data_IF_271250438409
#
_entry.id   IF_271250438409
#
_cell.length_a   1.000
_cell.length_b   1.000
_cell.length_c   1.000
_cell.angle_alpha   90.00
_cell.angle_beta   90.00
_cell.angle_gamma   90.00
#
_symmetry.space_group_name_H-M   'P 1'
#
loop_
_entity.id
_entity.type
_entity.pdbx_description
1 polymer ?
#
# COMPACT_ATOMS: atom_id res chain seq x y z
N UNK A 1 -33.39 1.23 3.05
CA UNK A 1 -32.10 1.90 2.74
C UNK A 1 -31.74 2.20 1.23
N UNK A 2 -31.63 3.27 0.62
CA UNK A 2 -31.51 3.53 -0.89
C UNK A 2 -29.39 3.94 -0.74
N UNK A 3 -29.05 3.13 -1.49
CA UNK A 3 -27.63 3.78 -1.82
C UNK A 3 -26.82 2.12 -1.20
N UNK A 4 -25.71 2.77 -1.68
CA UNK A 4 -24.17 1.31 -1.31
C UNK A 4 -22.87 2.08 -0.88
N UNK A 5 -22.80 3.04 -0.76
CA UNK A 5 -21.67 3.77 -0.10
C UNK A 5 -21.45 3.87 1.70
N UNK A 6 -20.73 4.17 2.55
CA UNK A 6 -20.37 3.43 3.88
C UNK A 6 -21.91 4.42 4.61
N UNK A 7 -21.94 5.43 4.72
CA UNK A 7 -23.46 5.72 5.20
C UNK A 7 -24.80 5.08 4.96
N UNK A 8 -24.74 4.05 3.88
CA UNK A 8 -26.03 3.60 3.45
C UNK A 8 -26.07 2.31 4.38
N UNK A 9 -24.48 1.65 4.68
CA UNK A 9 -24.03 0.78 5.32
C UNK A 9 -23.75 0.49 7.11
N UNK A 10 -23.83 2.19 7.63
CA UNK A 10 -23.91 2.59 8.44
C UNK A 10 -25.36 2.84 9.19
N UNK A 11 -26.53 3.53 8.07
CA UNK A 11 -27.42 3.40 8.51
C UNK A 11 -28.48 2.56 8.52
N UNK A 12 -28.02 1.09 7.57
CA UNK A 12 -28.67 -0.42 7.82
C UNK A 12 -28.48 -0.90 8.60
N UNK A 13 -27.34 -0.75 9.39
CA UNK A 13 -26.61 -1.37 10.68
C UNK A 13 -27.33 -0.56 11.81
N UNK A 14 -27.34 0.29 12.09
CA UNK A 14 -27.93 0.92 12.92
C UNK A 14 -29.65 1.14 12.64
N UNK A 15 -30.41 0.89 11.88
CA UNK A 15 -31.74 0.48 11.82
C UNK A 15 -32.28 -0.96 12.99
N UNK A 16 -30.78 -1.94 12.27
CA UNK A 16 -31.20 -3.25 12.96
C UNK A 16 -30.94 -2.99 14.60
N UNK A 17 -30.07 -1.87 15.01
CA UNK A 17 -29.59 -1.73 16.59
C UNK A 17 -30.81 -1.25 17.36
N UNK A 18 -31.63 -0.48 16.43
CA UNK A 18 -32.90 0.16 16.44
C UNK A 18 -33.78 -0.98 16.90
N UNK A 19 -33.67 -1.57 16.43
CA UNK A 19 -35.22 -2.71 16.82
C UNK A 19 -35.79 -3.10 15.14
N UNK A 20 -35.69 -2.57 14.03
CA UNK A 20 -36.25 -2.84 13.10
C UNK A 20 -36.07 -4.40 12.25
N UNK A 21 -37.04 -5.15 12.42
CA UNK A 21 -37.60 -6.38 11.73
C UNK A 21 -36.59 -7.00 10.28
N UNK A 22 -36.64 -5.72 9.61
CA UNK A 22 -36.35 -6.40 7.90
C UNK A 22 -35.45 -4.78 7.73
N UNK A 23 -34.17 -4.86 7.28
CA UNK A 23 -33.81 -4.05 6.32
C UNK A 23 -32.97 -4.56 5.45
N UNK A 24 -33.21 -3.73 4.36
CA UNK A 24 -33.43 -3.88 3.05
C UNK A 24 -32.12 -2.72 2.35
N UNK A 25 -31.09 -2.86 1.37
CA UNK A 25 -30.12 -1.85 0.97
C UNK A 25 -30.94 -1.90 -0.44
N UNK A 26 -31.29 -0.96 -1.11
CA UNK A 26 -31.50 -0.96 -2.60
C UNK A 26 -30.52 -0.42 -3.40
N UNK A 27 -29.64 -0.95 -4.37
CA UNK A 27 -28.63 -0.37 -4.93
C UNK A 27 -28.38 -0.65 -6.66
N UNK A 28 -28.33 0.72 -7.09
CA UNK A 28 -28.44 0.07 -8.52
C UNK A 28 -27.21 -0.09 -9.65
N UNK A 29 -26.40 -0.72 -8.78
CA UNK A 29 -25.12 -1.85 -9.28
C UNK A 29 -25.35 -2.91 -8.94
N UNK A 30 -24.04 -3.99 -9.25
CA UNK A 30 -23.72 -5.15 -8.91
C UNK A 30 -23.39 -4.67 -6.95
N UNK A 31 -22.83 -6.08 -6.51
CA UNK A 31 -21.97 -5.95 -5.36
C UNK A 31 -20.60 -5.57 -5.66
N UNK A 32 -19.90 -6.33 -6.65
CA UNK A 32 -19.01 -5.82 -7.51
C UNK A 32 -18.25 -4.34 -7.32
N UNK A 33 -19.35 -3.18 -8.17
CA UNK A 33 -19.30 -1.84 -7.88
C UNK A 33 -20.23 -1.02 -6.73
N UNK A 34 -20.15 -1.59 -5.59
CA UNK A 34 -20.46 -1.20 -4.25
C UNK A 34 -19.18 -0.11 -4.01
N UNK A 35 -19.23 1.11 -3.59
CA UNK A 35 -18.55 2.04 -3.15
C UNK A 35 -18.23 1.66 -1.66
N UNK A 36 -19.30 0.88 -1.07
CA UNK A 36 -18.64 0.71 0.55
C UNK A 36 -17.59 -0.46 0.45
N UNK A 37 -16.65 0.18 1.59
CA UNK A 37 -15.47 -1.04 2.27
C UNK A 37 -16.15 -2.42 2.20
N UNK A 38 -15.46 -3.29 1.72
CA UNK A 38 -15.84 -4.63 1.41
C UNK A 38 -16.49 -5.20 3.39
N UNK A 39 -14.88 -4.94 3.87
CA UNK A 39 -15.51 -5.61 5.08
C UNK A 39 -17.27 -4.73 5.95
N UNK A 40 -17.40 -3.90 5.79
CA UNK A 40 -18.42 -3.01 6.00
C UNK A 40 -20.05 -3.82 5.52
N UNK A 41 -19.51 -4.05 4.28
CA UNK A 41 -20.76 -4.99 3.65
C UNK A 41 -20.82 -6.41 3.96
N UNK A 42 -19.89 -6.91 4.46
CA UNK A 42 -19.78 -8.54 5.01
C UNK A 42 -20.34 -8.15 5.96
N UNK A 43 -20.07 -7.09 7.49
CA UNK A 43 -20.81 -7.12 8.47
C UNK A 43 -22.23 -6.81 8.20
N UNK A 44 -22.64 -6.32 7.64
CA UNK A 44 -23.99 -5.95 7.53
C UNK A 44 -24.88 -7.13 6.87
N UNK A 45 -24.41 -8.04 5.64
CA UNK A 45 -25.26 -8.90 5.38
C UNK A 45 -24.91 -9.80 7.17
N UNK A 46 -23.86 -10.26 7.64
CA UNK A 46 -23.66 -10.95 8.37
C UNK A 46 -25.13 -10.57 9.66
N UNK A 47 -25.16 -9.21 10.39
CA UNK A 47 -26.19 -8.78 10.44
C UNK A 47 -27.40 -8.72 10.28
N UNK A 48 -27.78 -9.10 8.95
CA UNK A 48 -29.09 -9.30 8.81
C UNK A 48 -29.01 -8.05 7.66
N UNK A 49 -28.94 -7.56 6.88
CA UNK A 49 -28.98 -6.53 6.24
C UNK A 49 -29.30 -7.19 5.18
N UNK A 50 -30.68 -7.36 3.53
CA UNK A 50 -31.07 -8.01 2.40
C UNK A 50 -30.44 -6.99 1.80
N UNK A 51 -29.79 -7.18 0.77
CA UNK A 51 -29.36 -6.75 -0.28
C UNK A 51 -29.84 -6.65 -1.79
N UNK A 52 -30.64 -5.44 -2.23
CA UNK A 52 -31.22 -5.74 -3.21
C UNK A 52 -30.37 -4.94 -4.64
N UNK A 53 -29.67 -5.78 -5.00
CA UNK A 53 -28.92 -5.30 -6.41
C UNK A 53 -29.58 -4.99 -7.81
N UNK A 54 -28.91 -4.22 -8.66
CA UNK A 54 -29.61 -4.03 -9.81
C UNK A 54 -30.97 -3.33 -9.56
N UNK A 55 -31.11 -2.89 -9.02
CA UNK A 55 -32.40 -1.69 -8.10
C UNK A 55 -32.50 -0.79 -8.00
N UNK A 56 -33.51 0.33 -8.86
CA UNK A 56 -33.03 2.15 -8.63
C UNK A 56 -34.78 2.04 -7.90
N UNK A 57 -34.34 3.10 -7.21
CA UNK A 57 -35.87 3.90 -6.84
C UNK A 57 -36.54 4.42 -8.10
N UNK A 58 -37.79 4.80 -8.11
CA UNK A 58 -38.36 5.06 -8.84
C UNK A 58 -39.71 6.49 -8.42
N UNK A 59 -40.13 5.84 -6.88
CA UNK A 59 -41.24 6.76 -6.36
C UNK A 59 -41.38 6.19 -5.25
N UNK A 60 -41.99 7.26 -3.98
CA UNK A 60 -41.61 6.74 -2.69
C UNK A 60 -43.39 6.92 -2.92
N UNK A 61 -43.99 5.76 -2.24
CA UNK A 61 -45.71 5.42 -2.11
C UNK A 61 -46.04 5.37 -0.72
N UNK A 62 -46.85 6.05 -0.19
CA UNK A 62 -47.10 6.86 0.87
C UNK A 62 -49.15 6.64 1.41
N UNK A 63 -49.54 7.05 1.95
CA UNK A 63 -51.02 7.25 2.49
C UNK A 63 -51.10 7.81 4.07
N UNK A 64 -51.86 9.09 4.33
CA UNK A 64 -52.21 9.40 5.40
C UNK A 64 -51.05 9.77 5.80
N UNK A 65 -50.24 10.22 5.37
CA UNK A 65 -48.65 11.14 6.15
C UNK A 65 -47.81 10.38 6.13
N UNK A 66 -47.87 8.28 6.03
CA UNK A 66 -47.21 7.41 6.12
C UNK A 66 -46.62 6.52 4.69
N UNK A 67 -45.50 6.72 4.69
CA UNK A 67 -44.96 5.33 4.10
C UNK A 67 -45.32 4.34 3.56
N UNK A 68 -45.64 3.41 2.77
CA UNK A 68 -46.00 2.30 2.56
C UNK A 68 -45.48 1.24 1.58
N UNK A 69 -45.00 1.99 0.69
CA UNK A 69 -43.87 1.48 -0.60
C UNK A 69 -43.16 1.95 -1.19
N UNK A 70 -42.19 1.42 -1.40
CA UNK A 70 -41.09 2.03 -2.33
C UNK A 70 -41.15 1.69 -3.91
N UNK A 71 -41.56 2.14 -4.89
CA UNK A 71 -41.62 1.80 -6.03
C UNK A 71 -40.23 1.88 -6.74
N UNK A 72 -40.36 0.44 -7.22
CA UNK A 72 -38.44 0.33 -8.02
C UNK A 72 -38.46 -0.12 -9.40
N UNK A 73 -37.36 0.20 -9.85
CA UNK A 73 -37.74 -0.68 -10.94
C UNK A 73 -35.75 -1.47 -11.30
N UNK A 74 -35.98 -2.09 -12.03
CA UNK A 74 -34.78 -2.89 -12.63
C UNK A 74 -33.52 -2.53 -13.31
N UNK A 75 -32.36 -2.94 -13.02
CA UNK A 75 -31.43 -2.19 -13.94
C UNK A 75 -30.33 -2.96 -14.43
N UNK A 76 -29.71 -2.99 -15.42
CA UNK A 76 -28.91 -3.58 -15.83
C UNK A 76 -27.44 -2.65 -16.36
N UNK A 77 -26.08 -3.06 -16.23
CA UNK A 77 -25.20 -2.81 -16.35
C UNK A 77 -24.65 -2.57 -17.45
N UNK A 78 -24.21 -0.89 -18.20
CA UNK A 78 -23.87 -0.47 -19.47
C UNK A 78 -22.58 -1.12 -19.55
N UNK A 79 -21.89 -1.50 -21.05
CA UNK A 79 -20.36 -1.27 -21.35
C UNK A 79 -19.88 -0.68 -20.31
N UNK A 80 -18.54 -0.84 -19.81
CA UNK A 80 -17.70 -0.19 -19.09
C UNK A 80 -17.28 1.37 -19.85
N UNK A 81 -17.24 2.56 -19.17
CA UNK A 81 -17.36 3.53 -19.74
C UNK A 81 -16.01 4.02 -19.75
N UNK A 82 -15.39 5.00 -20.57
CA UNK A 82 -13.62 5.12 -20.06
C UNK A 82 -13.28 5.37 -19.38
N UNK A 83 -13.62 5.33 -17.92
CA UNK A 83 -13.18 5.37 -16.60
C UNK A 83 -13.42 4.20 -15.66
N UNK A 84 -13.49 3.21 -16.81
CA UNK A 84 -13.95 1.30 -17.07
C UNK A 84 -14.91 1.19 -15.70
N UNK A 85 -15.64 2.39 -15.71
CA UNK A 85 -17.28 2.69 -14.83
C UNK A 85 -18.74 2.33 -15.40
N UNK A 86 -19.25 0.82 -15.06
CA UNK A 86 -20.56 0.77 -15.66
C UNK A 86 -21.95 1.57 -14.97
N UNK A 87 -22.08 1.91 -16.00
CA UNK A 87 -23.40 2.88 -15.67
C UNK A 87 -24.97 1.98 -16.03
N UNK A 88 -25.71 2.21 -14.30
CA UNK A 88 -27.18 1.49 -15.01
C UNK A 88 -27.69 1.91 -15.82
N UNK A 89 -28.77 0.84 -16.33
CA UNK A 89 -29.99 1.59 -17.57
C UNK A 89 -31.01 0.58 -16.99
N UNK A 90 -31.79 1.49 -16.79
CA UNK A 90 -33.07 1.18 -16.35
C UNK A 90 -33.71 -0.12 -17.27
N UNK A 91 -34.76 -1.13 -16.71
CA UNK A 91 -34.99 -2.36 -17.60
C UNK A 91 -36.43 -1.77 -17.27
N UNK A 92 -37.08 -1.75 -18.60
CA UNK A 92 -38.94 -0.78 -19.20
C UNK A 92 -39.51 -1.86 -18.42
N UNK A 93 -40.48 -1.56 -17.61
CA UNK A 93 -41.21 -2.93 -17.95
C UNK A 93 -41.16 -3.32 -16.58
N UNK A 94 -40.34 -3.51 -15.64
CA UNK A 94 -39.57 -4.20 -14.68
C UNK A 94 -40.36 -3.70 -13.69
N UNK A 95 -41.32 -2.73 -13.42
CA UNK A 95 -41.14 -1.70 -11.73
C UNK A 95 -41.95 -2.93 -11.02
N UNK A 96 -41.77 -2.73 -9.85
CA UNK A 96 -42.35 -3.15 -8.91
C UNK A 96 -42.59 -2.73 -7.49
N UNK A 97 -42.84 -2.72 -6.89
CA UNK A 97 -43.33 -1.87 -5.61
C UNK A 97 -42.90 -3.29 -4.22
N UNK A 98 -41.94 -2.15 -3.51
CA UNK A 98 -41.52 -2.76 -2.18
C UNK A 98 -42.08 -2.34 -1.04
N UNK A 99 -42.58 -3.27 -0.37
CA UNK A 99 -43.59 -2.92 1.15
C UNK A 99 -42.10 -2.52 1.84
N UNK A 100 -42.43 -0.92 2.40
CA UNK A 100 -41.70 -0.65 3.40
C UNK A 100 -42.18 0.42 4.22
N UNK A 101 -42.20 0.71 5.71
CA UNK A 101 -42.49 1.51 6.30
C UNK A 101 -41.72 2.52 6.22
N UNK A 102 -40.40 2.82 6.15
CA UNK A 102 -39.64 3.86 6.26
C UNK A 102 -38.56 3.76 4.68
N UNK A 103 -38.14 5.11 4.14
CA UNK A 103 -37.09 4.70 3.38
C UNK A 103 -36.28 5.91 3.93
N UNK A 104 -34.82 5.73 3.88
CA UNK A 104 -33.71 6.43 4.67
C UNK A 104 -32.71 6.20 3.23
N UNK A 105 -33.17 7.98 2.41
CA UNK A 105 -31.76 8.08 1.11
C UNK A 105 -30.51 8.17 1.83
N UNK A 106 -29.39 7.18 0.96
CA UNK A 106 -28.23 7.31 1.37
C UNK A 106 -27.44 7.67 0.08
N UNK A 107 -27.88 8.41 -0.69
CA UNK A 107 -26.92 8.74 -2.19
C UNK A 107 -26.11 9.38 -2.43
N UNK A 108 -25.83 10.63 -1.67
CA UNK A 108 -24.84 11.80 -1.49
C UNK A 108 -25.07 13.09 -1.10
N UNK A 109 -23.89 13.65 -0.71
CA UNK A 109 -24.33 14.87 -0.23
C UNK A 109 -23.76 16.19 -1.00
N UNK A 110 -24.09 17.16 -1.22
CA UNK A 110 -23.43 18.12 -2.16
C UNK A 110 -22.94 19.61 -0.58
N UNK A 111 -22.00 20.21 -1.16
CA UNK A 111 -22.22 21.74 -0.45
C UNK A 111 -23.41 22.79 -0.94
N UNK A 112 -24.07 23.02 0.07
CA UNK A 112 -24.49 23.76 0.84
C UNK A 112 -23.82 25.57 0.35
N UNK A 113 -24.22 25.96 -0.83
CA UNK A 113 -23.93 27.31 -1.12
C UNK A 113 -24.24 28.56 -0.36
N UNK A 114 -26.03 28.61 -0.30
CA UNK A 114 -26.62 29.57 -0.16
C UNK A 114 -26.17 30.53 0.67
N UNK A 115 -25.28 30.24 2.17
CA UNK A 115 -24.43 31.57 2.86
C UNK A 115 -23.20 31.74 2.20
N UNK A 116 -23.00 31.31 0.76
CA UNK A 116 -21.72 31.83 0.12
C UNK A 116 -21.85 32.76 -1.04
N UNK A 117 -23.58 32.77 -1.56
CA UNK A 117 -23.75 33.44 -2.59
C UNK A 117 -23.83 35.17 -2.66
N UNK A 118 -23.14 35.85 -1.49
CA UNK A 118 -22.55 37.05 -1.31
C UNK A 118 -21.48 37.60 -1.78
N UNK A 119 -20.40 36.30 -2.06
CA UNK A 119 -18.58 36.43 -2.21
C UNK A 119 -19.06 36.29 -3.22
N UNK A 120 -18.83 36.86 -4.40
CA UNK A 120 -19.09 36.73 -5.98
C UNK A 120 -17.14 36.41 -6.55
N UNK A 121 -16.43 36.41 -6.29
CA UNK A 121 -15.30 35.91 -6.68
C UNK A 121 -15.24 34.64 -6.33
N UNK A 122 -15.35 33.76 -5.51
CA UNK A 122 -15.42 32.33 -5.18
C UNK A 122 -15.64 31.88 -6.36
N UNK A 123 -14.49 30.81 -6.77
CA UNK A 123 -14.18 29.98 -7.71
C UNK A 123 -14.80 28.84 -7.26
N UNK A 124 -15.04 28.35 -8.28
CA UNK A 124 -16.02 26.78 -8.06
C UNK A 124 -15.55 25.27 -8.99
N UNK A 125 -15.58 24.62 -8.36
CA UNK A 125 -14.83 23.63 -9.13
C UNK A 125 -16.21 22.53 -10.24
N UNK A 126 -16.07 21.78 -11.39
CA UNK A 126 -16.97 21.09 -11.99
C UNK A 126 -17.94 20.20 -10.68
N UNK A 127 -18.12 20.19 -9.67
CA UNK A 127 -18.80 19.40 -8.59
C UNK A 127 -19.02 20.36 -7.77
N UNK A 128 -19.03 21.81 -7.52
CA UNK A 128 -20.13 22.48 -7.45
C UNK A 128 -19.30 22.49 -6.10
N UNK A 129 -18.28 22.68 -5.85
CA UNK A 129 -16.75 22.83 -4.61
C UNK A 129 -16.15 24.19 -4.49
N UNK A 130 -15.44 24.67 -3.70
CA UNK A 130 -15.00 25.87 -3.35
C UNK A 130 -13.48 25.19 -4.07
N UNK A 131 -12.95 26.18 -4.46
CA UNK A 131 -11.73 25.92 -5.43
C UNK A 131 -10.59 26.64 -4.25
N UNK A 132 -9.31 25.62 -4.38
CA UNK A 132 -8.47 26.47 -3.24
C UNK A 132 -6.81 26.02 -3.77
N UNK A 133 -5.76 27.05 -3.44
CA UNK A 133 -4.56 26.64 -3.47
C UNK A 133 -4.31 25.28 -2.38
N UNK A 134 -3.31 24.13 -3.17
CA UNK A 134 -3.35 23.07 -2.50
C UNK A 134 -2.44 23.17 -1.19
N UNK A 135 -1.56 23.74 -1.20
CA UNK A 135 -0.37 24.45 0.09
C UNK A 135 -0.97 25.01 1.37
N UNK A 136 -2.04 25.63 0.92
CA UNK A 136 -2.21 27.07 1.98
C UNK A 136 -3.72 26.82 2.31
N UNK A 137 -4.63 26.33 1.59
CA UNK A 137 -5.99 26.08 1.05
C UNK A 137 -6.65 27.43 0.87
N UNK A 138 -6.08 28.03 0.51
CA UNK A 138 -6.90 29.47 0.54
C UNK A 138 -7.72 29.45 -0.92
N UNK A 139 -8.41 30.15 -0.98
CA UNK A 139 -9.88 30.06 -2.20
C UNK A 139 -9.03 31.38 -3.00
N UNK A 140 -9.37 31.63 -4.35
CA UNK A 140 -9.49 32.62 -4.90
C UNK A 140 -9.70 34.52 -4.45
N UNK A 141 -10.75 34.06 -3.18
CA UNK A 141 -10.68 35.51 -2.69
C UNK A 141 -9.39 35.23 -1.66
N UNK A 142 -8.90 36.45 -1.27
CA UNK A 142 -7.94 36.88 -0.43
C UNK A 142 -8.32 36.81 1.03
N UNK A 143 -7.59 36.27 1.95
CA UNK A 143 -7.55 35.83 3.17
C UNK A 143 -9.23 35.05 3.70
N UNK A 144 -9.80 34.45 2.81
CA UNK A 144 -10.90 33.12 2.36
C UNK A 144 -9.82 31.94 2.30
N UNK A 145 -10.15 30.74 3.24
CA UNK A 145 -9.62 29.58 3.60
C UNK A 145 -11.13 28.62 3.18
N UNK A 146 -11.06 27.68 2.92
CA UNK A 146 -11.56 26.27 2.82
C UNK A 146 -10.76 25.01 2.98
N UNK A 147 -11.68 24.29 3.27
CA UNK A 147 -11.19 22.45 3.94
C UNK A 147 -12.17 21.75 3.87
N UNK A 148 -12.05 20.36 3.29
CA UNK A 148 -12.85 19.06 3.45
C UNK A 148 -13.49 19.36 2.63
N UNK A 149 -14.92 18.57 2.99
CA UNK A 149 -15.64 18.04 1.90
C UNK A 149 -16.23 19.17 0.89
N UNK A 150 -16.58 20.13 1.39
CA UNK A 150 -16.45 21.89 0.71
C UNK A 150 -15.12 22.31 -0.32
N UNK A 151 -14.46 21.01 -0.20
CA UNK A 151 -13.27 21.55 -1.20
C UNK A 151 -13.43 20.33 -2.35
N UNK A 152 -13.03 19.14 -1.69
CA UNK A 152 -12.55 18.00 -1.52
C UNK A 152 -14.20 17.17 -3.03
N UNK A 153 -15.02 17.32 -2.40
CA UNK A 153 -16.15 16.66 -2.64
C UNK A 153 -16.24 15.68 -1.01
N UNK A 154 -17.13 14.72 -1.23
CA UNK A 154 -16.76 13.16 0.12
C UNK A 154 -16.04 12.66 -0.49
N UNK A 155 -14.91 12.60 0.87
CA UNK A 155 -13.77 12.68 0.65
C UNK A 155 -13.36 11.57 1.97
N UNK A 156 -12.15 11.37 2.69
CA UNK A 156 -12.00 10.62 3.79
C UNK A 156 -11.80 11.61 4.92
N UNK A 157 -12.15 11.31 6.23
CA UNK A 157 -12.15 12.36 7.72
C UNK A 157 -10.71 12.60 7.69
N UNK A 158 -9.53 11.85 7.19
CA UNK A 158 -7.78 12.25 7.08
C UNK A 158 -7.94 13.34 6.33
N UNK A 159 -8.21 13.03 5.12
CA UNK A 159 -8.24 14.40 4.28
C UNK A 159 -8.58 15.73 4.66
N UNK A 160 -9.89 15.62 5.21
CA UNK A 160 -10.83 17.07 6.28
C UNK A 160 -9.81 17.58 7.23
N UNK A 161 -9.14 16.56 7.84
CA UNK A 161 -8.08 17.29 9.02
C UNK A 161 -6.98 17.36 8.23
N UNK A 162 -6.53 17.15 7.49
CA UNK A 162 -5.20 17.20 6.75
C UNK A 162 -5.60 18.96 5.92
N UNK A 163 -6.34 19.04 5.50
CA UNK A 163 -6.91 20.49 5.02
C UNK A 163 -6.78 21.38 6.11
N UNK A 164 -7.99 21.07 6.92
CA UNK A 164 -7.99 22.00 8.25
C UNK A 164 -7.07 22.39 9.00
N UNK A 165 -6.11 21.31 8.84
CA UNK A 165 -4.48 22.07 9.47
C UNK A 165 -3.90 22.71 8.54
N UNK A 166 -3.61 22.65 7.37
CA UNK A 166 -2.99 23.34 6.26
C UNK A 166 -3.68 24.77 6.31
N UNK A 167 -4.81 24.69 6.00
CA UNK A 167 -5.85 26.30 6.23
C UNK A 167 -5.18 27.31 7.63
N UNK A 168 -5.75 26.21 8.31
CA UNK A 168 -5.25 26.68 10.04
C UNK A 168 -3.35 27.22 10.32
N UNK A 169 -2.63 26.73 9.53
CA UNK A 169 -1.16 26.82 9.34
C UNK A 169 -1.22 28.66 8.23
N UNK A 170 -1.93 28.40 7.31
CA UNK A 170 -2.04 29.30 6.07
C UNK A 170 -2.50 30.47 6.61
N UNK A 171 -3.89 30.70 7.72
CA UNK A 171 -4.77 31.49 8.40
C UNK A 171 -3.50 32.40 8.97
N UNK A 172 -3.10 31.93 10.16
CA UNK A 172 -2.29 31.96 11.00
C UNK A 172 -0.88 33.24 10.42
N UNK A 173 -0.20 32.19 9.41
CA UNK A 173 0.57 33.38 8.58
C UNK A 173 -0.21 34.70 7.97
N UNK A 174 -0.95 34.92 7.32
CA UNK A 174 -1.93 35.34 6.74
C UNK A 174 -2.08 36.79 7.42
N UNK A 175 -2.55 36.36 8.62
CA UNK A 175 -2.74 37.67 9.81
C UNK A 175 -1.64 37.91 10.89
N UNK A 176 -0.33 37.13 10.25
CA UNK A 176 1.02 37.21 11.00
C UNK A 176 2.10 38.69 10.04
N UNK A 177 1.19 38.43 8.93
CA UNK A 177 2.09 39.01 7.28
C UNK A 177 3.40 38.23 7.21
N UNK A 178 3.13 36.82 7.28
CA UNK A 178 4.41 35.61 7.35
C UNK A 178 4.33 35.33 6.36
N UNK A 179 4.99 35.15 5.37
CA UNK A 179 4.95 34.20 3.57
C UNK A 179 4.06 33.16 3.46
N UNK A 180 3.22 32.93 2.87
CA UNK A 180 2.48 31.39 2.98
C UNK A 180 3.51 30.19 2.25
N UNK A 181 2.89 29.27 2.94
CA UNK A 181 4.09 27.84 2.75
C UNK A 181 3.60 27.30 0.87
N UNK A 182 5.12 26.74 0.64
CA UNK A 182 4.31 25.99 -0.27
C UNK A 182 4.65 24.38 -0.17
N UNK A 183 4.02 24.00 -1.05
CA UNK A 183 3.95 22.53 -0.88
C UNK A 183 5.39 21.90 -1.21
N UNK A 184 6.03 21.01 -0.51
CA UNK A 184 7.79 20.96 -0.58
C UNK A 184 7.48 19.54 -2.10
N UNK A 185 8.44 19.77 -2.66
CA UNK A 185 8.57 19.20 -3.86
C UNK A 185 8.57 17.74 -3.67
N UNK A 186 8.81 17.35 -2.57
CA UNK A 186 8.74 15.95 -1.55
C UNK A 186 8.21 15.59 -0.88
N UNK A 187 7.80 14.99 -0.40
CA UNK A 187 7.20 14.26 1.23
C UNK A 187 7.97 14.21 2.26
N UNK A 188 8.15 15.28 3.26
CA UNK A 188 9.00 14.90 3.75
C UNK A 188 9.11 14.34 5.17
N UNK A 189 9.72 13.06 4.74
CA UNK A 189 9.68 12.06 6.06
C UNK A 189 9.94 12.57 7.37
N UNK A 190 9.27 12.43 8.36
CA UNK A 190 9.65 12.16 9.31
C UNK A 190 10.15 11.33 10.04
N UNK A 191 10.69 11.42 11.35
CA UNK A 191 11.61 10.83 12.53
C UNK A 191 12.03 9.22 11.66
N UNK A 192 13.18 8.74 10.77
CA UNK A 192 13.38 7.83 10.84
C UNK A 192 13.23 6.65 12.09
N UNK A 193 12.55 5.73 11.99
CA UNK A 193 12.71 4.70 13.32
C UNK A 193 13.77 3.44 13.23
N UNK A 194 14.51 3.04 13.89
CA UNK A 194 15.14 1.77 13.59
C UNK A 194 14.96 1.28 13.00
N UNK A 195 15.43 -0.35 12.44
CA UNK A 195 15.05 -1.21 11.53
C UNK A 195 15.06 -2.43 12.05
N UNK A 196 14.07 -3.05 12.69
CA UNK A 196 13.94 -4.65 13.46
C UNK A 196 14.15 -5.64 12.42
N UNK A 197 15.41 -6.33 12.89
CA UNK A 197 15.60 -7.73 12.32
C UNK A 197 14.82 -8.66 12.09
N UNK A 198 14.40 -9.31 10.99
CA UNK A 198 13.46 -10.39 10.89
C UNK A 198 13.65 -11.66 9.72
N UNK A 199 13.99 -12.99 9.72
CA UNK A 199 13.95 -13.67 8.98
C UNK A 199 13.00 -13.55 7.69
N UNK A 200 13.83 -13.44 6.36
CA UNK A 200 12.63 -14.06 4.76
C UNK A 200 11.61 -15.16 5.31
N UNK A 201 12.14 -16.50 6.26
CA UNK A 201 11.26 -17.23 6.11
C UNK A 201 9.99 -16.50 7.08
N UNK A 202 10.13 -15.88 8.24
CA UNK A 202 9.06 -15.43 9.54
C UNK A 202 8.52 -14.30 8.49
N UNK A 203 9.10 -13.66 7.77
CA UNK A 203 8.34 -12.03 6.85
C UNK A 203 8.04 -12.86 5.93
N UNK A 204 8.09 -13.92 4.95
CA UNK A 204 6.82 -14.59 4.12
C UNK A 204 5.48 -15.23 4.81
N UNK A 205 5.94 -16.01 5.77
CA UNK A 205 4.59 -16.88 6.39
C UNK A 205 3.70 -16.08 7.69
N UNK A 206 4.28 -14.13 7.65
CA UNK A 206 3.30 -13.94 8.32
C UNK A 206 2.00 -13.35 7.91
N UNK A 207 1.02 -14.15 8.55
CA UNK A 207 -0.57 -13.84 8.34
C UNK A 207 -0.89 -12.68 8.97
N UNK A 208 -2.04 -11.72 8.27
CA UNK A 208 -2.46 -10.50 9.15
C UNK A 208 -3.23 -11.39 9.89
N UNK A 209 -3.14 -10.91 11.06
CA UNK A 209 -3.93 -11.18 12.61
C UNK A 209 -5.68 -10.39 12.10
N UNK A 210 -6.92 -11.56 12.08
CA UNK A 210 -8.08 -11.02 12.36
C UNK A 210 -8.22 -9.92 13.44
N UNK A 211 -9.22 -9.33 13.05
CA UNK A 211 -9.43 -7.96 13.95
C UNK A 211 -10.85 -8.53 14.82
N UNK A 212 -10.42 -9.04 16.40
CA UNK A 212 -11.25 -9.06 17.12
C UNK A 212 -12.29 -8.33 16.75
N UNK A 213 -13.93 -9.04 16.67
CA UNK A 213 -15.10 -8.81 16.32
C UNK A 213 -16.25 -8.85 17.75
N UNK A 214 -16.99 -8.09 18.08
CA UNK A 214 -18.08 -8.06 19.16
C UNK A 214 -18.72 -9.44 18.61
N UNK A 215 -19.51 -9.99 19.17
CA UNK A 215 -20.07 -11.57 18.57
C UNK A 215 -21.34 -10.61 18.01
N UNK A 216 -21.71 -11.61 16.80
CA UNK A 216 -23.23 -11.03 15.68
C UNK A 216 -24.04 -10.46 16.31
N UNK A 217 -24.73 -11.32 17.34
CA UNK A 217 -25.87 -10.89 18.32
C UNK A 217 -25.74 -9.90 18.96
N UNK A 218 -24.54 -9.56 19.54
CA UNK A 218 -24.97 -7.90 20.23
C UNK A 218 -24.49 -6.92 19.48
N UNK A 219 -23.89 -7.09 18.42
CA UNK A 219 -23.77 -6.39 17.40
C UNK A 219 -25.28 -5.67 16.82
N UNK A 220 -26.24 -6.98 16.75
CA UNK A 220 -27.60 -6.36 16.37
C UNK A 220 -28.34 -5.60 17.27
N UNK A 221 -27.86 -5.17 18.93
CA UNK A 221 -28.88 -4.75 19.87
C UNK A 221 -27.78 -4.02 20.85
N UNK A 222 -26.83 -3.31 20.18
CA UNK A 222 -26.03 -2.64 20.66
C UNK A 222 -25.26 -1.63 20.49
N UNK A 223 -24.76 -0.14 20.99
CA UNK A 223 -23.71 0.74 20.06
C UNK A 223 -22.74 0.62 20.73
N UNK A 224 -22.11 -0.68 21.30
CA UNK A 224 -20.53 -0.87 21.48
C UNK A 224 -19.70 -1.48 20.08
N UNK A 225 -18.93 -0.58 21.18
CA UNK A 225 -17.47 -0.55 20.00
C UNK A 225 -17.65 -2.29 19.23
N UNK A 226 -17.73 -2.36 17.81
CA UNK A 226 -17.82 -3.82 17.19
C UNK A 226 -16.36 -4.10 17.10
N UNK A 227 -15.14 -3.32 16.31
CA UNK A 227 -13.70 -3.91 16.37
C UNK A 227 -13.13 -3.18 17.95
N UNK A 228 -12.68 -4.75 18.33
CA UNK A 228 -12.68 -4.71 19.76
C UNK A 228 -10.64 -4.31 20.00
N UNK A 229 -9.87 -4.24 18.93
CA UNK A 229 -8.75 -3.97 18.72
C UNK A 229 -7.80 -5.10 18.72
N UNK A 230 -6.83 -5.13 18.55
CA UNK A 230 -5.88 -6.20 18.22
C UNK A 230 -5.28 -6.12 20.33
N UNK A 231 -5.19 -7.52 20.87
CA UNK A 231 -4.30 -7.74 22.09
C UNK A 231 -2.52 -7.67 21.44
N UNK A 232 -1.81 -7.07 22.26
CA UNK A 232 -0.85 -6.58 22.11
C UNK A 232 0.13 -7.99 21.56
N UNK A 233 0.18 -9.44 21.36
CA UNK A 233 0.20 -10.17 20.54
C UNK A 233 0.01 -10.08 19.05
N UNK A 234 -1.11 -9.62 18.91
CA UNK A 234 -1.61 -9.63 17.82
C UNK A 234 -0.73 -8.37 16.66
N UNK A 235 -0.96 -7.27 17.80
CA UNK A 235 -0.51 -6.23 17.07
C UNK A 235 1.19 -5.89 16.77
N UNK A 236 2.03 -6.55 17.92
CA UNK A 236 3.42 -6.90 17.27
C UNK A 236 3.19 -8.03 15.82
N UNK A 237 2.60 -8.69 16.10
CA UNK A 237 2.85 -9.63 14.87
C UNK A 237 2.29 -9.31 13.24
N UNK A 238 1.27 -7.89 13.79
CA UNK A 238 1.07 -7.32 12.54
C UNK A 238 2.46 -6.38 12.40
N UNK A 239 2.44 -5.57 13.16
CA UNK A 239 4.06 -4.39 13.07
C UNK A 239 4.76 -5.21 12.30
N UNK A 240 5.66 -6.51 12.48
CA UNK A 240 6.21 -7.67 12.02
C UNK A 240 6.30 -7.75 10.61
N UNK A 241 4.96 -7.68 9.74
CA UNK A 241 4.90 -7.55 8.88
C UNK A 241 5.19 -6.34 7.65
N UNK A 242 5.38 -5.01 8.43
CA UNK A 242 5.67 -3.76 7.99
C UNK A 242 6.87 -3.79 7.11
N UNK A 243 6.69 -3.53 5.64
CA UNK A 243 7.91 -3.69 4.65
C UNK A 243 8.69 -2.67 4.40
N UNK A 244 8.47 -1.44 5.64
CA UNK A 244 9.11 -0.46 5.57
C UNK A 244 9.38 0.55 4.21
N UNK A 245 8.17 0.52 3.39
CA UNK A 245 8.05 1.53 2.58
C UNK A 245 8.25 3.26 3.20
N UNK A 246 8.60 3.11 3.94
CA UNK A 246 9.51 4.35 4.61
C UNK A 246 10.78 4.15 4.04
N UNK A 247 11.52 3.68 4.14
CA UNK A 247 13.08 3.13 3.28
C UNK A 247 12.92 2.92 1.56
N UNK A 248 12.19 2.07 1.61
CA UNK A 248 12.00 1.57 0.10
C UNK A 248 11.09 2.08 -0.75
N UNK A 249 11.73 2.58 -1.95
CA UNK A 249 10.82 3.77 -3.05
C UNK A 249 10.47 2.95 -3.84
N UNK A 250 10.82 0.99 -4.11
CA UNK A 250 10.21 0.35 -5.10
C UNK A 250 10.56 0.48 -6.63
N UNK A 251 11.85 1.74 -6.21
CA UNK A 251 12.02 1.90 -7.72
C UNK A 251 12.78 0.49 -8.95
N UNK A 252 12.41 -1.29 -8.17
CA UNK A 252 13.49 -1.90 -9.35
C UNK A 252 14.37 -2.50 -9.78
N UNK A 253 15.76 -1.39 -8.93
CA UNK A 253 16.64 -1.03 -9.19
C UNK A 253 17.48 -2.93 -8.97
N UNK A 254 17.37 -3.21 -7.89
CA UNK A 254 18.00 -4.19 -6.95
C UNK A 254 17.73 -5.45 -7.81
N UNK A 255 16.35 -5.52 -8.08
CA UNK A 255 15.90 -6.85 -9.02
C UNK A 255 16.30 -6.73 -10.69
N UNK A 256 16.37 -5.52 -11.05
CA UNK A 256 17.60 -5.38 -12.54
C UNK A 256 18.51 -6.24 -12.54
N UNK A 257 19.28 -5.29 -11.51
CA UNK A 257 20.80 -5.80 -11.25
C UNK A 257 21.07 -7.25 -10.66
N UNK A 258 20.51 -7.74 -10.02
CA UNK A 258 20.99 -9.05 -9.43
C UNK A 258 19.86 -9.69 -10.61
N UNK A 259 19.07 -9.60 -11.31
CA UNK A 259 19.11 -10.36 -12.77
C UNK A 259 19.44 -10.27 -13.93
N UNK A 260 19.67 -9.18 -14.73
CA UNK A 260 19.87 -8.30 -15.52
C UNK A 260 21.55 -8.62 -16.00
N UNK A 261 21.82 -7.83 -14.65
CA UNK A 261 23.66 -7.93 -14.65
C UNK A 261 24.33 -8.82 -14.27
N UNK A 262 24.06 -9.39 -13.02
CA UNK A 262 24.56 -10.17 -12.51
C UNK A 262 24.39 -11.97 -13.20
N UNK A 263 22.62 -11.89 -13.53
CA UNK A 263 22.22 -13.45 -14.13
C UNK A 263 22.15 -14.58 -13.25
N UNK A 264 22.08 -13.65 -12.06
CA UNK A 264 21.37 -14.68 -10.72
C UNK A 264 20.26 -14.87 -10.63
N UNK A 265 19.24 -13.78 -10.82
CA UNK A 265 17.71 -13.89 -10.32
C UNK A 265 17.41 -14.11 -9.29
N UNK A 266 18.01 -13.33 -8.22
CA UNK A 266 17.23 -14.27 -6.91
C UNK A 266 16.60 -13.41 -5.91
N UNK A 267 15.65 -12.33 -6.37
CA UNK A 267 15.05 -11.86 -5.79
C UNK A 267 13.45 -11.73 -6.75
N UNK A 268 12.56 -12.16 -5.88
CA UNK A 268 11.29 -12.46 -6.18
C UNK A 268 10.16 -11.43 -5.36
N UNK A 269 10.16 -9.95 -6.00
CA UNK A 269 10.15 -8.86 -5.26
C UNK A 269 8.19 -9.03 -5.85
N UNK A 270 7.26 -9.79 -5.99
CA UNK A 270 6.43 -9.15 -6.81
C UNK A 270 5.31 -8.66 -6.92
N UNK A 271 5.58 -7.54 -5.65
CA UNK A 271 5.38 -6.00 -5.85
C UNK A 271 5.78 -4.99 -7.04
N UNK A 272 7.04 -6.34 -7.38
CA UNK A 272 7.53 -4.67 -8.53
C UNK A 272 7.18 -5.69 -9.81
N UNK A 273 6.02 -6.59 -9.91
CA UNK A 273 5.98 -7.11 -10.96
C UNK A 273 4.69 -6.29 -12.02
N UNK A 274 4.82 -5.68 -13.18
CA UNK A 274 4.36 -4.77 -13.70
C UNK A 274 3.05 -5.32 -13.75
N UNK A 275 2.65 -6.48 -14.22
CA UNK A 275 1.36 -7.46 -14.10
C UNK A 275 0.51 -8.12 -12.90
N UNK A 276 1.39 -8.33 -11.80
CA UNK A 276 0.79 -8.95 -10.36
C UNK A 276 0.94 -10.69 -10.94
N UNK A 277 1.62 -10.92 -11.46
CA UNK A 277 1.66 -12.50 -12.13
C UNK A 277 2.47 -12.96 -11.07
N UNK A 278 3.30 -12.24 -10.38
CA UNK A 278 4.25 -12.79 -9.21
C UNK A 278 3.65 -12.63 -8.18
N UNK A 279 3.99 -13.49 -7.31
CA UNK A 279 4.14 -13.65 -5.63
C UNK A 279 5.36 -12.94 -4.98
N UNK A 280 5.28 -12.06 -4.23
CA UNK A 280 6.69 -11.92 -3.30
C UNK A 280 6.76 -12.97 -2.32
N UNK A 281 7.55 -13.70 -2.55
CA UNK A 281 8.89 -14.95 -1.84
C UNK A 281 10.48 -14.70 -1.69
N UNK A 282 10.17 -14.01 0.12
CA UNK A 282 11.61 -13.87 0.30
C UNK A 282 12.76 -14.49 0.17
N UNK A 283 11.92 -16.02 0.15
CA UNK A 283 12.67 -17.35 1.00
C UNK A 283 13.53 -17.67 -0.22
N UNK A 284 13.11 -17.40 -1.25
CA UNK A 284 13.91 -17.94 -2.72
C UNK A 284 15.10 -17.21 -2.72
N UNK A 285 15.14 -16.24 -2.41
CA UNK A 285 16.68 -15.52 -2.21
C UNK A 285 17.66 -16.23 -1.44
N UNK A 286 17.46 -16.52 -0.29
CA UNK A 286 18.37 -17.74 0.74
C UNK A 286 18.47 -18.86 -0.20
N UNK A 287 17.92 -19.43 -1.62
CA UNK A 287 18.31 -20.86 -2.23
C UNK A 287 19.64 -19.96 -3.13
N UNK A 288 19.04 -18.52 -4.41
CA UNK A 288 19.89 -18.36 -5.21
C UNK A 288 20.37 -17.14 -5.11
N UNK A 289 20.73 -16.79 -4.00
CA UNK A 289 21.35 -15.80 -3.62
C UNK A 289 22.89 -16.08 -3.36
N UNK A 290 24.20 -15.37 -4.02
CA UNK A 290 25.28 -16.13 -3.81
C UNK A 290 26.07 -14.67 -3.30
N UNK A 291 25.53 -13.29 -2.59
CA UNK A 291 25.93 -12.54 -1.68
C UNK A 291 26.86 -11.52 -2.34
N UNK A 292 26.84 -11.19 -3.85
CA UNK A 292 27.83 -10.33 -4.24
C UNK A 292 27.26 -9.02 -3.80
N UNK A 293 26.34 -8.52 -3.14
CA UNK A 293 26.28 -7.11 -3.08
C UNK A 293 25.84 -6.47 -4.25
N UNK A 294 25.78 -6.95 -5.31
CA UNK A 294 25.34 -5.88 -6.30
C UNK A 294 24.18 -5.17 -5.82
N UNK A 295 22.76 -5.87 -5.58
CA UNK A 295 21.81 -5.31 -5.19
C UNK A 295 21.68 -4.13 -4.22
N UNK A 296 22.54 -4.72 -3.48
CA UNK A 296 22.66 -3.38 -2.22
C UNK A 296 23.65 -2.35 -3.12
N UNK A 297 25.05 -2.28 -3.36
CA UNK A 297 25.84 -1.62 -4.12
C UNK A 297 24.77 -0.18 -4.91
N UNK A 298 23.70 -0.55 -5.56
CA UNK A 298 22.87 -0.10 -6.76
C UNK A 298 21.75 0.04 -5.79
N UNK A 299 21.45 -0.10 -4.90
CA UNK A 299 20.30 0.89 -3.80
C UNK A 299 20.21 2.39 -3.50
N UNK A 300 19.55 3.32 -4.14
CA UNK A 300 19.34 4.62 -3.96
C UNK A 300 18.89 4.98 -2.52
N UNK A 301 18.61 4.24 -1.60
CA UNK A 301 17.94 4.74 -0.41
C UNK A 301 18.48 3.87 0.73
N UNK A 302 19.56 2.89 0.10
CA UNK A 302 19.94 2.12 1.33
C UNK A 302 18.90 1.19 2.23
N UNK A 303 18.08 0.93 1.50
CA UNK A 303 16.82 0.15 1.70
C UNK A 303 17.39 -1.72 1.89
N UNK A 304 18.22 -1.67 0.85
CA UNK A 304 19.06 -3.42 0.94
C UNK A 304 20.47 -2.71 1.01
N UNK A 305 21.32 -3.83 1.95
CA UNK A 305 22.15 -3.69 2.70
C UNK A 305 22.65 -5.08 2.71
N UNK A 306 24.30 -4.85 2.60
CA UNK A 306 25.42 -5.99 2.82
C UNK A 306 25.99 -5.54 3.74
N UNK A 307 26.03 -6.83 5.01
CA UNK A 307 27.25 -6.74 5.81
C UNK A 307 27.57 -7.51 6.28
N UNK A 308 29.18 -7.77 6.73
CA UNK A 308 29.66 -9.10 7.01
C UNK A 308 29.96 -8.78 8.78
N UNK A 309 29.09 -9.75 9.66
CA UNK A 309 28.82 -9.88 11.02
C UNK A 309 29.53 -11.09 11.19
N UNK A 310 30.69 -10.94 11.97
CA UNK A 310 31.90 -12.43 12.68
C UNK A 310 31.85 -12.90 11.48
N UNK A 311 31.65 -14.25 11.25
CA UNK A 311 31.90 -15.14 10.15
C UNK A 311 30.79 -15.40 9.28
N UNK A 312 29.81 -14.49 9.05
CA UNK A 312 28.68 -14.66 8.29
C UNK A 312 28.69 -12.94 7.22
N UNK A 313 28.56 -12.94 5.75
CA UNK A 313 28.16 -12.13 5.23
C UNK A 313 26.18 -12.19 5.08
N UNK A 314 26.14 -11.25 5.61
CA UNK A 314 24.28 -11.21 5.46
C UNK A 314 23.64 -10.03 4.49
N UNK A 315 22.35 -10.50 4.08
CA UNK A 315 22.09 -9.43 2.79
C UNK A 315 20.74 -8.98 3.86
N UNK A 316 20.31 -8.04 3.85
CA UNK A 316 19.04 -7.37 4.14
C UNK A 316 18.01 -6.76 3.29
N UNK A 317 17.28 -6.29 3.59
CA UNK A 317 15.92 -5.41 3.10
C UNK A 317 15.21 -4.96 3.65
N UNK A 318 15.52 -3.53 4.14
CA UNK A 318 14.84 -3.31 5.06
C UNK A 318 14.98 -3.21 6.64
N UNK A 319 16.08 -4.30 6.91
CA UNK A 319 15.84 -5.21 7.98
C UNK A 319 15.58 -6.85 7.70
N UNK A 320 14.53 -6.79 6.84
CA UNK A 320 14.30 -8.32 6.41
C UNK A 320 15.89 -9.12 6.56
N UNK A 321 16.17 -10.47 6.48
CA UNK A 321 17.27 -10.65 6.03
C UNK A 321 16.95 -12.08 4.91
N UNK A 322 17.61 -11.41 4.06
CA UNK A 322 17.21 -12.32 3.00
C UNK A 322 17.94 -13.73 2.46
N UNK A 323 19.52 -13.48 2.68
CA UNK A 323 20.45 -14.41 3.25
C UNK A 323 21.76 -14.51 4.06
N UNK A 324 21.66 -15.28 4.34
CA UNK A 324 23.46 -15.34 5.30
C UNK A 324 24.04 -16.35 4.70
N UNK A 325 25.55 -16.32 5.07
CA UNK A 325 26.32 -17.20 4.64
C UNK A 325 27.48 -17.27 5.23
N UNK A 326 28.18 -18.14 5.58
CA UNK A 326 29.78 -18.09 6.18
C UNK A 326 30.22 -17.55 4.92
N UNK A 327 31.66 -16.71 5.60
CA UNK A 327 32.36 -15.80 4.82
C UNK A 327 33.75 -16.86 4.47
N UNK A 328 34.60 -16.99 3.60
CA UNK A 328 34.91 -17.56 3.62
C UNK A 328 36.70 -16.21 3.90
N UNK A 329 38.09 -16.62 4.34
CA UNK A 329 38.97 -15.43 4.45
C UNK A 329 40.11 -16.29 3.93
N UNK A 330 40.80 -14.59 3.10
CA UNK A 330 42.09 -15.36 2.84
C UNK A 330 43.20 -15.74 3.64
N UNK A 331 43.69 -16.80 3.57
CA UNK A 331 44.57 -17.87 4.23
C UNK A 331 46.62 -17.34 4.52
N UNK A 332 46.83 -16.12 3.64
CA UNK A 332 47.66 -15.51 4.28
C UNK A 332 47.51 -13.95 4.78
N UNK A 333 46.34 -13.39 4.82
CA UNK A 333 46.30 -12.12 4.93
C UNK A 333 44.90 -11.92 5.92
N UNK A 334 44.03 -12.81 5.65
CA UNK A 334 42.94 -12.88 6.53
C UNK A 334 41.58 -11.89 6.18
N UNK A 335 42.10 -11.49 5.50
CA UNK A 335 40.84 -10.51 4.21
C UNK A 335 39.48 -11.21 4.05
N UNK A 336 38.51 -10.91 4.11
CA UNK A 336 36.93 -11.01 3.66
C UNK A 336 37.42 -11.58 2.06
N UNK A 337 36.80 -12.61 1.68
CA UNK A 337 36.94 -12.86 0.38
C UNK A 337 35.65 -13.00 0.02
N UNK A 338 34.21 -13.28 1.11
CA UNK A 338 32.68 -13.73 0.70
C UNK A 338 32.68 -15.12 0.86
N UNK A 339 31.35 -15.57 0.46
CA UNK A 339 31.24 -17.11 1.04
C UNK A 339 31.40 -17.81 -0.64
N UNK A 340 31.23 -19.09 -0.06
CA UNK A 340 31.64 -19.62 -1.51
C UNK A 340 31.38 -19.41 -3.19
N UNK A 341 29.76 -19.59 -2.53
CA UNK A 341 29.10 -19.42 -4.03
C UNK A 341 29.19 -17.78 -4.89
N UNK A 342 30.11 -16.86 -3.79
CA UNK A 342 30.27 -15.84 -4.73
C UNK A 342 31.49 -15.99 -5.54
N UNK A 343 32.60 -17.04 -5.25
CA UNK A 343 34.26 -17.17 -5.38
C UNK A 343 33.56 -18.49 -6.78
N UNK A 344 32.78 -19.13 -6.73
CA UNK A 344 32.67 -20.50 -7.76
C UNK A 344 32.22 -19.31 -8.92
N UNK A 345 31.19 -18.51 -8.59
CA UNK A 345 30.50 -17.40 -9.75
C UNK A 345 31.61 -16.45 -10.42
N UNK A 346 32.60 -16.35 -9.11
CA UNK A 346 33.81 -15.34 -9.95
C UNK A 346 34.58 -16.46 -11.01
N UNK A 347 35.23 -17.86 -10.09
CA UNK A 347 36.26 -18.30 -10.89
C UNK A 347 35.38 -18.71 -11.98
N UNK A 348 33.93 -18.95 -12.40
CA UNK A 348 33.08 -19.74 -13.28
C UNK A 348 33.11 -18.48 -14.79
N UNK A 349 33.25 -17.15 -14.12
CA UNK A 349 32.99 -15.96 -14.80
C UNK A 349 34.38 -15.36 -15.10
N UNK A 350 35.47 -15.26 -14.89
CA UNK A 350 36.89 -15.02 -15.18
C UNK A 350 37.70 -16.22 -15.62
N UNK A 351 36.97 -16.21 -16.60
CA UNK A 351 38.12 -16.61 -17.99
C UNK A 351 38.69 -15.87 -18.55
N UNK A 352 40.10 -16.17 -18.02
CA UNK A 352 41.84 -15.84 -18.16
C UNK A 352 42.83 -15.27 -17.34
N UNK A 353 42.63 -14.96 -16.12
CA UNK A 353 43.65 -14.89 -15.48
C UNK A 353 44.06 -15.97 -13.83
N UNK A 354 45.17 -16.64 -14.13
CA UNK A 354 45.82 -17.83 -13.21
C UNK A 354 44.98 -18.65 -12.78
N UNK A 355 44.93 -20.13 -13.51
CA UNK A 355 44.73 -21.03 -12.69
C UNK A 355 45.77 -21.57 -12.20
N UNK A 356 46.01 -21.00 -11.15
CA UNK A 356 47.36 -21.08 -10.43
C UNK A 356 47.18 -20.50 -9.08
N UNK A 357 46.19 -21.89 -8.52
CA UNK A 357 46.33 -21.98 -6.74
C UNK A 357 45.62 -23.35 -6.67
N UNK A 358 46.19 -24.31 -5.95
CA UNK A 358 45.03 -25.24 -5.21
C UNK A 358 44.20 -24.97 -4.64
N UNK A 359 43.47 -25.93 -4.00
CA UNK A 359 42.20 -25.44 -2.96
C UNK A 359 42.38 -24.41 -1.82
N UNK A 360 43.49 -23.76 -1.32
CA UNK A 360 43.54 -22.74 -0.65
C UNK A 360 42.82 -21.93 -0.82
N UNK A 361 41.94 -20.77 -0.33
CA UNK A 361 41.33 -19.58 -0.56
C UNK A 361 42.29 -18.45 -0.59
N UNK A 362 42.52 -17.37 -1.67
CA UNK A 362 43.14 -16.33 -1.23
C UNK A 362 42.40 -14.97 -1.87
N UNK A 363 42.78 -13.98 -1.55
CA UNK A 363 42.37 -12.79 -2.14
C UNK A 363 43.45 -12.36 -3.25
N UNK A 364 42.34 -11.56 -4.42
CA UNK A 364 43.45 -11.28 -5.39
C UNK A 364 44.89 -10.47 -5.41
N UNK A 365 45.12 -9.95 -4.39
CA UNK A 365 46.52 -9.26 -3.95
C UNK A 365 46.97 -10.56 -3.48
N UNK A 366 46.69 -11.44 -2.79
CA UNK A 366 47.92 -12.33 -2.51
C UNK A 366 47.76 -13.68 -3.87
N UNK A 367 46.94 -13.82 -4.38
CA UNK A 367 47.00 -14.82 -5.34
C UNK A 367 48.04 -14.22 -6.50
N UNK A 368 48.01 -13.13 -6.89
CA UNK A 368 49.27 -12.23 -7.62
C UNK A 368 50.24 -12.56 -6.99
N UNK A 369 50.54 -12.28 -5.66
CA UNK A 369 51.72 -12.17 -5.19
C UNK A 369 52.15 -13.82 -5.48
N UNK A 370 51.79 -14.65 -5.20
CA UNK A 370 51.57 -16.44 -4.95
C UNK A 370 52.33 -16.85 -6.35
N UNK A 371 50.90 -15.85 -7.29
CA UNK A 371 52.09 -16.26 -8.74
C UNK A 371 52.81 -15.50 -9.29
N UNK A 372 53.36 -14.34 -9.14
CA UNK A 372 54.68 -13.85 -9.61
C UNK A 372 56.16 -14.52 -8.68
N UNK A 373 55.56 -15.35 -7.55
CA UNK A 373 56.59 -15.84 -7.02
C UNK A 373 57.24 -17.23 -7.73
N UNK A 374 56.21 -18.11 -8.29
CA UNK A 374 56.30 -18.98 -9.34
C UNK A 374 56.80 -19.13 -10.47
N UNK A 375 56.67 -17.75 -11.19
CA UNK A 375 57.13 -17.41 -12.86
C UNK A 375 58.89 -16.69 -12.25
N UNK A 376 59.45 -17.00 -11.76
CA UNK A 376 60.41 -16.66 -11.30
C UNK A 376 61.51 -17.54 -11.40
N UNK A 377 61.15 -19.22 -11.14
CA UNK A 377 61.77 -20.25 -11.33
C UNK A 377 61.93 -20.86 -12.31
N UNK A 378 61.19 -20.10 -13.55
CA UNK A 378 61.35 -20.57 -15.01
C UNK A 378 62.26 -20.13 -15.58
N UNK A 379 63.43 -19.89 -15.26
CA UNK A 379 64.47 -19.63 -16.69
C UNK A 379 65.45 -20.40 -16.71
N UNK A 380 66.52 -21.32 -17.24
CA UNK A 380 67.55 -21.95 -17.22
C UNK A 380 68.77 -21.12 -17.72
N UNK A 381 69.55 -20.45 -16.74
CA UNK A 381 70.53 -19.98 -17.56
C UNK A 381 71.36 -20.07 -18.51
N UNK A 382 71.12 -19.47 -19.86
CA UNK A 382 71.95 -19.68 -21.07
C UNK A 382 73.26 -20.13 -20.82
N UNK A 383 73.55 -21.06 -21.61
CA UNK A 383 75.03 -21.02 -22.09
C UNK A 383 75.45 -20.36 -22.92
N UNK A 384 76.87 -19.67 -22.81
CA UNK A 384 77.35 -19.05 -23.40
C UNK A 384 78.51 -19.38 -24.89
N UNK A 385 78.91 -19.51 -25.89
CA UNK A 385 79.56 -20.07 -26.74
C UNK A 385 79.38 -21.25 -27.85
#
# INVERSE_FOLDING_TARGET
MVGGGNVAMDAARTSIRLGCEEVTVVYRRTHTEMPANRDEVEQAEEEGVRFLFLTAPVEVVGKDGKVTALKCIRTELSKPDESGRRRPVTVEGSEFLLNVDIVIPAIGQAVDTGCLDEISDLSWSRRKTITVKGATMESSVEGFFAAGDAVTGPATVVEAIGGGKRAAEAIDRYLSGIPQPELPPVPVRRTRLPVFEISASDKTNLARPDMPLLNRDRRRITFQQVELGFNESAAREEARRCLRCDICVRCGRCVDVCRNEMKIDALQLGYLSANGDQTTDLRITAERCILCGACAANCPTGAMRIEDRGDERILALCGTILNRMKVERCAVCGEFLGPARYHDFIRNNIIRIAQTSGDTPLCTRCARKRAAGKGSEAFPAGKNI
#
